data_IF_664227113125
#
_entry.id   IF_664227113125
#
_cell.length_a   1.000
_cell.length_b   1.000
_cell.length_c   1.000
_cell.angle_alpha   90.00
_cell.angle_beta   90.00
_cell.angle_gamma   90.00
#
_symmetry.space_group_name_H-M   'P 1'
#
loop_
_entity.id
_entity.type
_entity.pdbx_description
1 polymer ?
#
# COMPACT_ATOMS: atom_id res chain seq x y z
N UNK A 1 -11.78 32.58 15.99
CA UNK A 1 -11.19 31.40 16.56
C UNK A 1 -11.56 30.62 17.28
N UNK A 2 -12.52 30.15 17.66
CA UNK A 2 -13.45 29.02 18.01
C UNK A 2 -13.90 27.86 16.64
N UNK A 3 -14.21 28.57 15.80
CA UNK A 3 -14.55 28.04 14.25
C UNK A 3 -14.10 27.89 13.67
N UNK A 4 -12.28 28.76 13.39
CA UNK A 4 -11.63 28.47 12.68
C UNK A 4 -10.57 27.30 13.08
N UNK A 5 -10.51 27.13 14.48
CA UNK A 5 -9.68 25.97 15.07
C UNK A 5 -10.50 24.65 15.80
N UNK A 6 -11.91 24.51 14.89
CA UNK A 6 -12.63 23.33 14.52
C UNK A 6 -12.97 23.33 13.16
N UNK A 7 -12.71 24.04 12.33
CA UNK A 7 -12.26 24.39 10.69
C UNK A 7 -10.89 23.12 10.26
N UNK A 8 -9.72 23.80 11.05
CA UNK A 8 -8.36 23.34 11.30
C UNK A 8 -8.06 21.86 11.53
N UNK A 9 -9.25 21.61 12.78
CA UNK A 9 -9.47 20.22 12.91
C UNK A 9 -9.91 19.18 12.46
N UNK A 10 -10.94 19.44 11.63
CA UNK A 10 -11.25 18.69 10.67
C UNK A 10 -10.61 18.61 9.33
N UNK A 11 -9.47 19.77 9.15
CA UNK A 11 -9.09 19.34 8.05
C UNK A 11 -7.77 18.26 7.96
N UNK A 12 -7.33 18.58 9.49
CA UNK A 12 -6.22 17.40 9.68
C UNK A 12 -7.13 16.90 10.23
N UNK A 13 -7.81 16.30 10.29
CA UNK A 13 -8.48 14.67 10.10
C UNK A 13 -8.83 14.11 9.11
N UNK A 14 -9.31 15.22 7.84
CA UNK A 14 -9.09 14.48 6.89
C UNK A 14 -7.64 14.07 6.61
N UNK A 15 -6.72 14.93 6.79
CA UNK A 15 -5.55 14.22 6.19
C UNK A 15 -4.98 13.47 7.11
N UNK A 16 -4.99 13.14 7.84
CA UNK A 16 -5.18 12.38 8.39
C UNK A 16 -5.36 10.52 8.16
N UNK A 17 -6.88 10.70 7.99
CA UNK A 17 -7.62 9.86 7.09
C UNK A 17 -6.87 9.38 5.66
N UNK A 18 -6.57 10.33 5.42
CA UNK A 18 -5.89 9.88 4.04
C UNK A 18 -4.69 9.47 3.65
N UNK A 19 -3.79 9.63 4.60
CA UNK A 19 -3.09 9.33 5.07
C UNK A 19 -2.91 7.53 5.72
N UNK A 20 -3.81 8.01 6.50
CA UNK A 20 -3.50 6.03 7.02
C UNK A 20 -4.10 5.36 6.06
N UNK A 21 -5.07 5.68 4.81
CA UNK A 21 -5.51 4.90 3.93
C UNK A 21 -4.11 4.35 2.91
N UNK A 22 -3.55 5.80 2.84
CA UNK A 22 -2.27 5.73 1.47
C UNK A 22 -1.49 4.55 2.01
N UNK A 23 -1.10 4.93 3.30
CA UNK A 23 -0.67 3.88 4.38
C UNK A 23 -0.34 2.02 4.27
N UNK A 24 -2.15 2.23 4.58
CA UNK A 24 -2.79 0.85 4.55
C UNK A 24 -2.22 0.27 3.03
N UNK A 25 -2.29 0.95 1.70
CA UNK A 25 -2.28 0.59 0.27
C UNK A 25 -1.01 0.36 0.12
N UNK A 26 0.09 0.86 0.46
CA UNK A 26 1.54 0.17 0.27
C UNK A 26 2.30 -1.05 1.40
N UNK A 27 1.27 -1.20 2.67
CA UNK A 27 1.66 -2.16 3.09
C UNK A 27 0.62 -3.41 2.27
N UNK A 28 -0.28 -3.21 1.78
CA UNK A 28 -0.96 -4.53 1.04
C UNK A 28 -0.45 -4.42 -0.21
N UNK A 29 0.08 -3.44 -1.14
CA UNK A 29 1.19 -3.66 -2.32
C UNK A 29 1.82 -4.69 -2.09
N UNK A 30 2.71 -4.11 -0.98
CA UNK A 30 4.12 -5.17 -0.43
C UNK A 30 3.67 -6.64 -0.24
N UNK A 31 2.85 -6.83 0.48
CA UNK A 31 1.43 -8.44 0.47
C UNK A 31 1.78 -9.22 -0.66
N UNK A 32 1.40 -7.96 -1.69
CA UNK A 32 1.07 -8.64 -3.24
C UNK A 32 2.50 -9.13 -3.79
N UNK A 33 3.36 -8.47 -3.35
CA UNK A 33 4.55 -8.55 -3.88
C UNK A 33 5.20 -9.89 -3.26
N UNK A 34 5.29 -10.14 -2.14
CA UNK A 34 5.78 -11.18 -0.84
C UNK A 34 4.92 -12.43 -1.39
N UNK A 35 3.57 -12.46 -1.87
CA UNK A 35 2.57 -13.52 -2.27
C UNK A 35 2.81 -14.13 -3.66
N UNK A 36 3.01 -12.72 -4.45
CA UNK A 36 3.30 -13.54 -6.09
C UNK A 36 5.17 -14.21 -6.09
N UNK A 37 5.85 -13.50 -5.10
CA UNK A 37 7.33 -14.12 -5.27
C UNK A 37 7.68 -15.38 -4.52
N UNK A 38 6.68 -16.11 -3.67
CA UNK A 38 6.45 -16.75 -3.06
C UNK A 38 5.58 -18.09 -3.62
N UNK A 39 5.01 -17.53 -3.92
CA UNK A 39 4.70 -18.56 -5.45
C UNK A 39 5.15 -18.65 -6.52
N UNK A 40 5.83 -17.88 -6.99
CA UNK A 40 7.06 -18.13 -8.26
C UNK A 40 7.96 -19.40 -7.27
N UNK A 41 8.44 -18.82 -6.57
CA UNK A 41 9.61 -19.75 -5.43
C UNK A 41 9.39 -20.66 -5.61
N UNK A 42 8.19 -21.39 -4.77
CA UNK A 42 7.69 -22.74 -4.83
C UNK A 42 7.56 -22.72 -5.96
N UNK A 43 7.02 -22.97 -7.01
CA UNK A 43 7.15 -23.39 -8.39
C UNK A 43 8.53 -23.60 -9.00
N UNK A 44 9.27 -22.45 -9.11
CA UNK A 44 11.21 -23.19 -9.08
C UNK A 44 11.63 -24.28 -8.15
N UNK A 45 11.12 -24.20 -7.53
CA UNK A 45 11.80 -25.23 -5.92
C UNK A 45 11.41 -26.71 -6.89
N UNK A 46 10.02 -26.44 -7.10
CA UNK A 46 9.36 -28.22 -7.61
C UNK A 46 10.16 -28.40 -8.44
N UNK A 47 9.75 -27.39 -9.29
CA UNK A 47 10.34 -27.76 -11.00
C UNK A 47 12.19 -28.63 -11.02
N UNK A 48 12.73 -27.67 -10.50
CA UNK A 48 14.36 -27.51 -10.45
C UNK A 48 14.74 -28.68 -9.00
N UNK A 49 13.62 -29.39 -8.22
CA UNK A 49 13.98 -30.19 -7.79
C UNK A 49 13.44 -31.59 -8.70
N UNK A 50 12.79 -31.60 -9.44
CA UNK A 50 12.26 -32.50 -10.68
C UNK A 50 13.24 -32.61 -11.87
N UNK A 51 13.87 -31.43 -12.06
CA UNK A 51 15.17 -31.61 -12.92
C UNK A 51 16.13 -32.08 -12.19
N UNK A 52 16.46 -32.11 -11.19
CA UNK A 52 17.82 -32.27 -10.28
C UNK A 52 17.17 -34.42 -10.23
N UNK A 53 16.50 -34.60 -9.77
CA UNK A 53 15.90 -36.14 -9.98
C UNK A 53 15.88 -37.00 -11.07
N UNK A 54 15.52 -35.90 -12.47
CA UNK A 54 15.84 -36.21 -13.50
C UNK A 54 16.85 -36.85 -14.39
N UNK A 55 18.09 -35.75 -13.95
CA UNK A 55 19.40 -36.01 -14.12
C UNK A 55 19.82 -37.05 -13.41
N UNK A 56 19.80 -37.29 -12.47
CA UNK A 56 19.95 -38.71 -11.65
C UNK A 56 19.42 -39.62 -12.17
N UNK A 57 18.34 -39.92 -12.43
CA UNK A 57 17.65 -41.10 -13.40
C UNK A 57 18.47 -40.80 -15.27
N UNK A 58 19.08 -40.13 -15.44
CA UNK A 58 19.43 -40.31 -16.91
C UNK A 58 21.09 -41.24 -16.35
N UNK A 59 21.35 -40.79 -15.25
CA UNK A 59 22.69 -41.49 -15.22
C UNK A 59 22.76 -43.46 -14.61
N UNK A 60 21.47 -43.06 -14.61
CA UNK A 60 21.40 -44.92 -14.72
C UNK A 60 20.80 -45.25 -16.27
N UNK A 61 19.82 -44.64 -16.43
CA UNK A 61 18.97 -45.28 -17.56
C UNK A 61 19.23 -44.66 -18.86
N UNK A 62 19.90 -45.14 -19.46
CA UNK A 62 21.07 -45.26 -20.48
C UNK A 62 19.89 -44.27 -22.15
N UNK A 63 19.16 -44.64 -22.38
CA UNK A 63 18.14 -45.21 -23.37
C UNK A 63 16.92 -43.62 -23.52
N UNK A 64 16.45 -43.73 -22.55
CA UNK A 64 15.00 -43.06 -22.20
C UNK A 64 15.16 -41.70 -22.63
N UNK A 65 14.66 -41.29 -23.88
CA UNK A 65 14.41 -39.99 -24.62
C UNK A 65 13.58 -39.43 -23.70
N UNK A 66 12.73 -39.85 -23.95
CA UNK A 66 11.06 -38.97 -22.40
C UNK A 66 11.86 -38.27 -21.39
N UNK A 67 13.08 -39.19 -20.41
CA UNK A 67 13.42 -38.42 -19.28
C UNK A 67 14.33 -37.07 -19.95
N UNK A 68 15.16 -37.32 -20.56
CA UNK A 68 15.95 -36.34 -21.65
C UNK A 68 15.51 -35.03 -22.02
N UNK A 69 14.21 -35.10 -22.49
CA UNK A 69 13.58 -34.10 -23.26
C UNK A 69 12.23 -33.33 -21.70
N UNK A 70 11.92 -33.94 -21.12
CA UNK A 70 11.01 -33.69 -19.63
C UNK A 70 12.36 -32.62 -18.75
N UNK A 71 13.38 -33.57 -18.47
CA UNK A 71 14.77 -32.66 -17.89
C UNK A 71 15.05 -31.45 -18.41
N UNK A 72 15.18 -31.60 -19.31
CA UNK A 72 15.61 -29.91 -20.83
C UNK A 72 14.28 -29.11 -20.40
N UNK A 73 13.33 -29.45 -20.39
CA UNK A 73 12.31 -28.72 -20.48
C UNK A 73 12.01 -27.89 -19.22
N UNK A 74 12.04 -28.84 -17.91
CA UNK A 74 11.90 -28.49 -16.68
C UNK A 74 13.27 -27.38 -16.19
N UNK A 75 14.33 -27.82 -16.74
CA UNK A 75 15.43 -26.72 -16.90
C UNK A 75 14.94 -25.30 -17.48
N UNK A 76 14.67 -25.30 -18.25
CA UNK A 76 14.57 -24.49 -18.87
C UNK A 76 13.55 -23.16 -18.23
N UNK A 77 12.60 -23.82 -18.17
CA UNK A 77 10.93 -23.38 -17.17
C UNK A 77 11.57 -23.01 -16.06
N UNK A 78 12.78 -23.60 -15.47
CA UNK A 78 13.84 -23.02 -14.21
C UNK A 78 14.28 -21.56 -14.11
N UNK A 79 14.98 -21.79 -15.34
CA UNK A 79 15.48 -20.24 -16.08
C UNK A 79 14.47 -19.60 -15.96
N UNK A 80 13.87 -19.81 -17.41
CA UNK A 80 12.84 -18.69 -17.11
C UNK A 80 11.73 -17.99 -16.08
N UNK A 81 11.66 -18.84 -14.87
CA UNK A 81 11.40 -18.71 -13.66
C UNK A 81 11.86 -17.21 -13.11
N UNK A 82 13.49 -17.66 -12.93
CA UNK A 82 14.50 -17.03 -12.57
C UNK A 82 14.75 -15.66 -13.23
N UNK A 83 14.46 -15.36 -14.09
CA UNK A 83 14.52 -14.70 -15.35
C UNK A 83 12.96 -13.32 -15.02
N UNK A 84 12.14 -14.19 -14.76
CA UNK A 84 10.75 -13.11 -14.22
C UNK A 84 10.94 -12.75 -13.03
N UNK A 85 11.77 -13.68 -11.86
CA UNK A 85 11.94 -12.84 -10.78
C UNK A 85 12.77 -11.80 -10.72
N UNK A 86 13.64 -12.17 -11.40
CA UNK A 86 14.80 -11.31 -11.20
C UNK A 86 14.84 -9.73 -12.10
N UNK A 87 13.58 -10.08 -13.28
CA UNK A 87 13.50 -8.86 -14.18
C UNK A 87 12.06 -8.04 -13.90
N UNK A 88 11.21 -8.34 -12.89
CA UNK A 88 10.04 -7.86 -12.11
C UNK A 88 10.49 -7.08 -10.81
N UNK A 89 12.12 -7.34 -10.40
CA UNK A 89 12.18 -7.13 -8.73
C UNK A 89 11.78 -7.03 -8.07
N UNK A 90 10.98 -7.84 -7.84
CA UNK A 90 9.72 -8.44 -6.72
C UNK A 90 9.71 -7.85 -5.29
N UNK A 91 11.28 -8.08 -5.20
CA UNK A 91 12.25 -7.61 -3.87
C UNK A 91 12.21 -6.62 -3.67
N UNK A 92 12.69 -5.77 -4.57
CA UNK A 92 12.95 -4.54 -4.65
C UNK A 92 11.74 -3.28 -4.39
N UNK A 93 10.19 -3.92 -5.17
CA UNK A 93 9.02 -3.42 -5.17
C UNK A 93 8.89 -3.29 -3.70
N UNK A 94 9.03 -4.61 -3.46
CA UNK A 94 8.25 -4.61 -1.89
C UNK A 94 9.05 -4.19 -0.69
N UNK A 95 10.12 -3.82 -0.62
CA UNK A 95 10.92 -3.15 -0.28
C UNK A 95 10.64 -1.98 -0.08
N UNK A 96 10.59 -1.29 -1.33
CA UNK A 96 10.19 0.20 -1.12
C UNK A 96 8.82 0.23 -0.84
N UNK A 97 7.75 -0.82 -1.51
CA UNK A 97 6.32 -0.18 -0.51
C UNK A 97 6.41 -0.24 0.34
N UNK A 98 7.07 -1.11 1.11
CA UNK A 98 7.46 -0.70 2.59
C UNK A 98 8.16 0.46 3.58
N UNK A 99 9.06 0.58 2.32
CA UNK A 99 9.69 2.18 3.00
C UNK A 99 8.79 2.95 2.92
N UNK A 100 7.99 3.57 2.10
CA UNK A 100 7.01 4.69 2.01
C UNK A 100 6.26 4.09 2.66
N UNK A 101 5.57 3.33 2.93
CA UNK A 101 4.82 2.40 4.69
C UNK A 101 4.91 3.16 5.26
N UNK A 102 5.91 2.97 6.10
CA UNK A 102 6.75 3.16 7.29
C UNK A 102 7.05 4.92 7.13
N UNK A 103 7.16 5.32 6.51
CA UNK A 103 7.40 7.34 6.28
C UNK A 103 5.77 7.70 6.26
N UNK A 104 4.91 7.22 6.01
CA UNK A 104 3.68 7.41 5.94
C UNK A 104 3.02 7.08 7.60
N UNK A 105 3.62 5.74 8.02
CA UNK A 105 2.78 5.39 9.39
C UNK A 105 3.59 6.53 10.67
N UNK A 106 4.89 6.98 10.20
CA UNK A 106 5.48 8.34 11.11
C UNK A 106 5.06 9.43 11.00
N UNK A 107 4.38 10.05 9.64
CA UNK A 107 3.66 10.96 9.14
C UNK A 107 2.27 10.95 10.02
N UNK A 108 1.50 9.75 10.01
CA UNK A 108 0.20 9.35 10.58
C UNK A 108 0.44 9.84 11.88
N UNK A 109 1.47 9.31 12.59
CA UNK A 109 1.39 9.48 14.44
C UNK A 109 2.17 11.00 14.29
N UNK A 110 2.44 11.62 13.55
CA UNK A 110 2.70 13.08 14.07
C UNK A 110 0.89 13.89 13.85
N UNK A 111 0.47 13.65 12.80
CA UNK A 111 -1.37 14.38 12.63
C UNK A 111 -1.86 13.91 13.79
N UNK A 112 -1.92 12.70 14.54
CA UNK A 112 -2.41 12.17 15.53
C UNK A 112 -1.80 13.20 16.92
N UNK A 113 -0.57 13.49 16.95
CA UNK A 113 -0.10 14.62 18.10
C UNK A 113 -0.42 16.05 17.53
N UNK A 114 -0.57 16.31 16.55
CA UNK A 114 -1.34 17.89 15.98
C UNK A 114 -2.64 17.50 16.73
N UNK A 115 -3.79 16.66 16.39
CA UNK A 115 -5.00 16.54 16.43
C UNK A 115 -4.93 16.53 18.42
N UNK A 116 -4.05 15.85 19.08
CA UNK A 116 -3.97 15.60 20.25
C UNK A 116 -3.39 17.10 21.10
N UNK A 117 -2.61 18.31 20.19
CA UNK A 117 -2.54 19.38 20.55
C UNK A 117 -3.66 20.79 20.19
N UNK A 118 -4.40 20.23 19.06
CA UNK A 118 -5.52 20.90 18.97
C UNK A 118 -6.70 20.85 20.10
N UNK A 119 -7.13 19.48 20.76
CA UNK A 119 -7.71 18.85 21.27
C UNK A 119 -7.14 19.72 23.00
N UNK A 120 -5.88 20.01 23.09
CA UNK A 120 -5.46 20.56 24.31
C UNK A 120 -5.51 22.14 24.43
N UNK A 121 -5.87 22.41 23.16
CA UNK A 121 -6.23 23.85 23.73
C UNK A 121 -5.31 24.93 24.14
N UNK A 122 -3.68 24.15 23.88
CA UNK A 122 -2.48 25.28 24.95
C UNK A 122 -1.93 25.90 23.67
N UNK A 123 -2.21 25.58 22.74
CA UNK A 123 -1.15 26.29 21.70
C UNK A 123 -2.78 27.69 20.44
N UNK A 124 -1.82 28.65 20.00
CA UNK A 124 -2.93 29.35 19.55
C UNK A 124 -2.87 28.87 17.70
N UNK A 125 -4.01 29.21 17.03
CA UNK A 125 -4.09 28.94 15.96
C UNK A 125 -3.36 29.28 14.78
N UNK A 126 -2.46 29.96 14.77
CA UNK A 126 -1.38 30.64 13.84
C UNK A 126 -0.48 29.24 14.03
N UNK A 127 0.05 28.74 15.01
CA UNK A 127 1.39 28.06 15.74
C UNK A 127 0.77 26.18 14.81
N UNK A 128 -0.65 26.16 15.51
CA UNK A 128 -1.50 25.07 14.69
C UNK A 128 -1.46 24.70 12.90
N UNK A 129 -1.52 26.00 12.42
CA UNK A 129 -1.82 25.70 10.95
C UNK A 129 -0.84 25.87 10.88
N UNK A 130 1.04 26.51 10.91
CA UNK A 130 1.61 26.18 10.55
C UNK A 130 2.57 24.83 10.73
N UNK A 131 2.23 24.08 11.72
CA UNK A 131 2.78 22.85 11.78
C UNK A 131 2.19 21.75 10.77
N UNK A 132 0.83 22.13 10.64
CA UNK A 132 -0.03 21.65 9.62
C UNK A 132 0.88 21.65 8.11
N UNK A 133 0.79 22.76 7.96
CA UNK A 133 1.51 23.03 6.61
C UNK A 133 2.58 22.52 6.62
N UNK A 134 3.59 21.84 7.78
CA UNK A 134 4.57 21.43 7.66
C UNK A 134 4.40 19.86 7.39
N UNK A 135 3.67 19.43 8.06
CA UNK A 135 3.15 18.39 7.55
C UNK A 135 2.55 18.16 5.95
N UNK A 136 2.32 18.75 5.66
CA UNK A 136 1.47 18.56 4.14
C UNK A 136 2.68 18.56 3.62
N UNK A 137 3.81 19.67 3.51
CA UNK A 137 4.91 19.64 2.66
C UNK A 137 5.23 18.12 3.22
N UNK A 138 5.56 17.82 4.35
CA UNK A 138 5.91 16.52 4.49
C UNK A 138 5.55 14.92 4.10
N UNK A 139 3.83 15.39 3.53
CA UNK A 139 3.15 14.28 2.41
C UNK A 139 3.51 14.24 1.72
N UNK A 140 3.96 15.79 0.52
CA UNK A 140 3.98 15.76 -0.11
C UNK A 140 5.16 15.60 -0.81
N UNK A 141 6.35 15.21 0.11
CA UNK A 141 7.30 14.42 -0.15
C UNK A 141 7.41 13.68 -0.26
N UNK A 142 6.93 12.60 0.41
CA UNK A 142 6.79 11.23 0.46
C UNK A 142 5.92 10.83 -0.79
N UNK A 143 5.31 11.32 -1.14
CA UNK A 143 3.73 11.23 -2.47
C UNK A 143 4.69 11.14 -3.79
N UNK A 144 6.01 12.12 -3.81
CA UNK A 144 6.72 12.41 -4.89
C UNK A 144 7.45 11.34 -4.91
N UNK A 145 8.42 10.59 -4.21
CA UNK A 145 8.70 9.34 -3.98
C UNK A 145 8.40 8.35 -3.67
N UNK A 146 6.85 8.11 -4.11
CA UNK A 146 6.17 6.99 -3.79
C UNK A 146 5.83 6.14 -4.56
N UNK A 147 6.36 4.21 -4.75
CA UNK A 147 6.11 3.84 -5.88
C UNK A 147 4.89 3.84 -6.23
N UNK A 148 4.62 3.36 -7.75
CA UNK A 148 3.26 3.13 -7.50
C UNK A 148 2.54 2.11 -7.13
N UNK A 149 1.32 2.31 -6.60
CA UNK A 149 0.34 1.17 -6.30
C UNK A 149 -0.70 0.40 -7.26
N UNK A 150 -1.50 -0.68 -7.10
CA UNK A 150 -2.52 -1.13 -8.07
C UNK A 150 -3.79 -0.92 -7.59
N UNK A 151 -4.80 -0.61 -8.38
CA UNK A 151 -6.06 -0.92 -8.02
C UNK A 151 -6.50 -2.25 -7.18
N UNK A 152 -5.82 -3.13 -7.34
CA UNK A 152 -5.63 -4.68 -6.52
C UNK A 152 -5.61 -4.08 -5.27
N UNK A 153 -4.31 -3.43 -4.98
CA UNK A 153 -3.95 -3.06 -3.54
C UNK A 153 -4.90 -2.13 -2.82
N UNK A 154 -5.44 -0.82 -3.71
CA UNK A 154 -6.38 -0.18 -3.11
C UNK A 154 -7.47 -0.69 -2.63
N UNK A 155 -8.22 -1.57 -3.62
CA UNK A 155 -9.76 -2.43 -2.62
C UNK A 155 -9.01 -3.41 -2.01
N UNK A 156 -7.90 -4.11 -2.05
CA UNK A 156 -7.77 -5.05 -1.07
C UNK A 156 -7.60 -4.33 0.37
N UNK A 157 -6.81 -2.83 0.65
CA UNK A 157 -6.57 -2.13 1.49
C UNK A 157 -7.96 -1.70 2.35
N UNK A 158 -9.22 -1.15 1.07
CA UNK A 158 -10.29 -0.68 1.68
C UNK A 158 -11.08 -1.50 2.57
N UNK A 159 -11.16 -3.12 1.85
CA UNK A 159 -11.55 -4.21 2.70
C UNK A 159 -10.82 -4.53 3.54
N UNK A 160 -9.71 -4.53 3.95
CA UNK A 160 -9.02 -4.49 5.09
C UNK A 160 -9.45 -3.53 6.15
N UNK A 161 -9.49 -2.14 5.71
CA UNK A 161 -9.89 -1.00 6.66
C UNK A 161 -11.40 -1.88 7.02
N UNK A 162 -12.62 -1.51 6.09
CA UNK A 162 -13.95 -1.64 6.64
C UNK A 162 -13.97 -3.05 7.21
N UNK A 163 -13.33 -3.73 6.81
CA UNK A 163 -13.94 -5.01 8.06
C UNK A 163 -12.95 -5.18 9.32
N UNK A 164 -11.85 -4.27 9.46
CA UNK A 164 -11.44 -3.81 11.22
C UNK A 164 -13.04 -3.07 11.25
N UNK A 165 -13.35 -2.36 10.68
CA UNK A 165 -14.26 -0.52 11.29
C UNK A 165 -15.48 -1.31 11.01
N UNK A 166 -15.93 -2.56 10.97
CA UNK A 166 -16.92 -3.37 10.96
C UNK A 166 -17.38 -2.87 12.86
N UNK A 167 -17.12 -2.44 13.38
CA UNK A 167 -17.25 -1.23 14.49
C UNK A 167 -17.59 0.05 14.58
N UNK A 168 -16.79 0.30 13.67
CA UNK A 168 -17.41 2.36 13.90
C UNK A 168 -17.10 2.34 11.89
N UNK A 169 -18.11 3.03 11.56
CA UNK A 169 -18.39 3.92 10.77
C UNK A 169 -19.07 3.21 9.23
N UNK A 170 -20.23 3.93 8.80
CA UNK A 170 -21.05 3.15 8.12
C UNK A 170 -20.73 4.08 6.43
N UNK A 171 -21.43 3.02 5.27
CA UNK A 171 -20.86 3.61 4.06
C UNK A 171 -21.72 4.51 3.85
N UNK A 172 -21.58 5.91 3.76
CA UNK A 172 -21.63 6.83 2.81
C UNK A 172 -20.26 7.77 2.46
N UNK A 173 -20.36 8.11 1.06
CA UNK A 173 -19.03 9.46 0.65
C UNK A 173 -17.73 8.61 0.03
N UNK A 174 -18.20 8.35 -1.49
CA UNK A 174 -17.60 8.51 -2.24
C UNK A 174 -17.97 9.33 -3.11
N UNK A 175 -17.45 10.51 -3.42
CA UNK A 175 -17.35 11.39 -4.43
C UNK A 175 -17.85 12.60 -3.87
N UNK A 176 -17.27 13.70 -3.11
CA UNK A 176 -16.92 14.85 -2.94
C UNK A 176 -15.39 15.22 -2.38
N UNK A 177 -14.30 15.76 -3.25
CA UNK A 177 -13.05 15.42 -2.78
C UNK A 177 -13.48 16.74 -1.96
N UNK A 178 -13.95 17.76 -1.50
CA UNK A 178 -13.60 18.34 -0.35
C UNK A 178 -14.50 17.96 0.91
N UNK A 179 -13.83 17.81 1.77
CA UNK A 179 -14.55 17.67 3.06
C UNK A 179 -15.92 18.08 3.38
N UNK A 180 -16.68 17.75 3.72
CA UNK A 180 -18.91 18.70 4.04
C UNK A 180 -18.09 20.14 4.34
N UNK A 181 -17.09 20.05 5.56
CA UNK A 181 -16.62 21.47 6.47
C UNK A 181 -16.05 22.60 5.87
N UNK A 182 -15.59 22.05 4.70
CA UNK A 182 -15.16 22.98 3.46
C UNK A 182 -15.89 23.02 1.97
N UNK A 183 -16.93 23.04 1.85
CA UNK A 183 -17.95 23.67 1.16
C UNK A 183 -18.88 24.41 1.40
N UNK A 184 -18.56 25.58 0.70
CA UNK A 184 -18.79 26.97 1.10
C UNK A 184 -20.58 26.77 1.41
N UNK A 185 -20.79 27.12 2.45
CA UNK A 185 -22.50 27.50 2.42
C UNK A 185 -22.72 28.67 1.34
N UNK A 186 -23.35 27.67 0.10
CA UNK A 186 -23.99 29.01 -0.92
C UNK A 186 -24.85 27.64 -1.44
N UNK A 187 -26.19 28.34 -1.22
CA UNK A 187 -27.11 28.24 -1.87
C UNK A 187 -28.13 26.79 -1.59
N UNK A 188 -28.91 26.37 -0.57
CA UNK A 188 -29.80 25.99 -1.01
C UNK A 188 -30.67 26.59 -1.97
N UNK A 189 -30.59 25.88 -3.34
CA UNK A 189 -31.75 26.29 -4.03
C UNK A 189 -33.31 25.73 -3.74
N UNK A 190 -34.28 25.87 -3.16
CA UNK A 190 -35.68 26.47 -2.60
C UNK A 190 -36.08 25.98 -4.04
N UNK A 191 -36.46 24.83 -4.05
CA UNK A 191 -37.52 24.56 -5.61
C UNK A 191 -38.66 24.77 -5.19
N UNK A 192 -39.36 25.81 -5.83
CA UNK A 192 -40.90 26.20 -5.53
C UNK A 192 -41.29 24.91 -6.38
#
# INVERSE_FOLDING_TARGET
MKNDIKMLQNVVRHSFTAVAETHKIHEVQADIYIARYTVLEWIRIIVAGATSAGLIAILFEKDEFWIKLITAIASFITAIITGVMQSFDLKDGESSQKATARKLLRLRDEYITLLMEIRNGRRDYESLLEQYKSLEKQKHEIYEDAPRTTDKASRKAMKKLHVNLDNQFSEEETDILLPEYLRGEGEVVTKQ
#
